data_IF_632528698756
#
_entry.id   IF_632528698756
#
_cell.length_a   1.000
_cell.length_b   1.000
_cell.length_c   1.000
_cell.angle_alpha   90.00
_cell.angle_beta   90.00
_cell.angle_gamma   90.00
#
_symmetry.space_group_name_H-M   'P 1'
#
loop_
_entity.id
_entity.type
_entity.pdbx_description
1 polymer ?
#
# COMPACT_ATOMS: atom_id res chain seq x y z
N UNK A 1 -7.83 -17.97 -2.06
CA UNK A 1 -7.97 -16.46 -1.73
C UNK A 1 -8.44 -15.51 -2.98
N UNK A 2 -9.33 -14.84 -3.43
CA UNK A 2 -9.29 -14.43 -4.90
C UNK A 2 -8.54 -12.83 -4.50
N UNK A 3 -8.18 -12.58 -3.50
CA UNK A 3 -7.85 -10.93 -3.32
C UNK A 3 -6.40 -10.92 -2.79
N UNK A 4 -5.22 -12.20 -2.75
CA UNK A 4 -4.32 -12.40 -1.99
C UNK A 4 -3.13 -11.33 -2.38
N UNK A 5 -3.12 -11.59 -4.29
CA UNK A 5 -2.43 -10.35 -4.71
C UNK A 5 -2.40 -9.10 -4.38
N UNK A 6 -3.41 -8.47 -4.27
CA UNK A 6 -3.93 -7.02 -3.89
C UNK A 6 -3.65 -6.84 -2.18
N UNK A 7 -3.29 -7.85 -1.65
CA UNK A 7 -3.51 -7.35 -0.65
C UNK A 7 -1.66 -7.55 -0.17
N UNK A 8 -0.91 -8.39 -0.83
CA UNK A 8 0.58 -8.37 -1.08
C UNK A 8 0.98 -6.59 -1.17
N UNK A 9 0.57 -6.59 -2.34
CA UNK A 9 0.77 -5.27 -2.85
C UNK A 9 0.50 -3.63 -2.31
N UNK A 10 -0.52 -3.76 -1.40
CA UNK A 10 -0.93 -2.86 -0.69
C UNK A 10 -0.26 -2.96 0.77
N UNK A 11 0.13 -4.17 1.14
CA UNK A 11 1.25 -4.22 2.60
C UNK A 11 2.62 -3.12 1.84
N UNK A 12 3.02 -3.99 0.37
CA UNK A 12 4.39 -3.71 0.17
C UNK A 12 4.48 -1.90 -0.43
N UNK A 13 3.22 -1.62 -1.10
CA UNK A 13 2.98 -0.11 -1.14
C UNK A 13 3.29 1.01 0.46
N UNK A 14 2.95 -0.08 1.32
CA UNK A 14 2.63 0.98 2.63
C UNK A 14 4.50 0.88 3.22
N UNK A 15 5.04 -0.33 3.03
CA UNK A 15 6.49 -0.60 3.53
C UNK A 15 7.45 0.69 2.56
N UNK A 16 7.03 0.70 1.60
CA UNK A 16 7.73 1.69 0.45
C UNK A 16 7.65 3.09 0.75
N UNK A 17 6.19 3.61 1.61
CA UNK A 17 5.55 4.54 1.71
C UNK A 17 6.32 5.23 3.08
N UNK A 18 6.49 4.29 4.05
CA UNK A 18 7.32 4.30 5.75
C UNK A 18 8.89 4.26 5.69
N UNK A 19 9.47 4.10 4.36
CA UNK A 19 10.82 4.40 4.17
C UNK A 19 11.37 6.20 4.46
N UNK A 20 10.84 6.79 3.72
CA UNK A 20 11.20 7.96 4.25
C UNK A 20 10.71 8.59 5.53
N UNK A 21 9.63 8.06 6.40
CA UNK A 21 9.32 8.17 7.43
C UNK A 21 10.45 8.10 8.53
N UNK A 22 11.34 6.59 8.11
CA UNK A 22 11.95 6.33 8.89
C UNK A 22 13.45 6.93 9.03
N UNK A 23 13.77 7.65 7.63
CA UNK A 23 14.93 8.31 7.21
C UNK A 23 14.59 9.98 7.69
N UNK A 24 13.21 10.35 7.00
CA UNK A 24 13.83 12.12 7.12
C UNK A 24 12.48 12.56 8.04
N UNK A 25 11.65 11.66 8.59
CA UNK A 25 10.47 11.85 9.09
C UNK A 25 9.21 12.55 8.35
N UNK A 26 9.51 12.31 7.15
CA UNK A 26 8.69 12.50 6.50
C UNK A 26 7.31 11.72 5.67
N UNK A 27 6.24 12.08 5.94
CA UNK A 27 5.09 11.24 5.44
C UNK A 27 4.65 11.02 4.71
N UNK A 28 4.93 12.09 3.77
CA UNK A 28 4.02 12.63 2.51
C UNK A 28 3.66 11.53 1.64
N UNK A 29 5.11 10.79 1.66
CA UNK A 29 4.51 9.19 0.57
C UNK A 29 3.99 8.31 1.05
N UNK A 30 4.04 8.28 2.76
CA UNK A 30 3.23 6.84 2.95
C UNK A 30 1.67 7.86 2.85
N UNK A 31 0.89 8.84 3.43
CA UNK A 31 0.23 9.44 2.99
C UNK A 31 -0.41 8.83 1.36
N UNK A 32 0.54 9.54 0.42
CA UNK A 32 0.08 9.01 -1.14
C UNK A 32 0.06 7.83 -1.19
N UNK A 33 0.82 6.97 -1.17
CA UNK A 33 0.47 5.23 -1.30
C UNK A 33 -0.22 4.88 -0.11
N UNK A 34 -0.70 4.97 0.95
CA UNK A 34 -2.26 4.89 1.50
C UNK A 34 -3.60 5.52 1.07
N UNK A 35 -3.59 6.33 -0.01
CA UNK A 35 -4.69 6.42 -0.60
C UNK A 35 -5.03 4.91 -1.67
N UNK A 36 -3.33 4.34 -2.03
CA UNK A 36 -3.81 3.54 -2.60
C UNK A 36 -4.20 2.13 -2.22
N UNK A 37 -2.89 1.61 -1.30
CA UNK A 37 -3.05 0.59 -0.37
C UNK A 37 -4.20 0.15 0.02
N UNK A 38 -4.68 1.13 0.84
CA UNK A 38 -6.10 1.17 1.59
C UNK A 38 -7.44 0.63 0.74
N UNK A 39 -7.26 1.28 -0.21
CA UNK A 39 -8.80 0.92 -1.38
C UNK A 39 -7.70 -0.56 -1.91
N UNK A 40 -6.94 -1.03 -2.26
CA UNK A 40 -6.43 -2.19 -2.83
C UNK A 40 -6.83 -3.09 -2.04
N UNK A 41 -6.64 -2.68 -0.42
CA UNK A 41 -6.46 -3.98 0.09
C UNK A 41 -7.94 -4.52 0.83
N UNK A 42 -8.56 -3.45 0.26
CA UNK A 42 -10.34 -3.93 0.51
C UNK A 42 -11.16 -4.37 -0.40
N UNK A 43 -10.48 -4.19 -1.62
CA UNK A 43 -10.91 -4.62 -3.01
C UNK A 43 -11.67 -6.13 -2.69
N UNK A 44 -12.60 -6.22 -3.22
CA UNK A 44 -12.96 -7.92 -3.24
C UNK A 44 -12.63 -8.96 -4.51
N UNK A 45 -12.37 -7.78 -5.70
CA UNK A 45 -11.60 -8.63 -7.01
C UNK A 45 -10.23 -8.36 -6.85
N UNK A 46 -9.09 -9.56 -7.32
CA UNK A 46 -7.77 -8.68 -7.76
C UNK A 46 -7.53 -7.78 -8.91
N UNK A 47 -7.30 -6.91 -8.27
CA UNK A 47 -6.67 -5.56 -9.30
C UNK A 47 -5.42 -5.77 -10.32
N UNK A 48 -4.73 -6.49 -10.02
CA UNK A 48 -3.37 -7.09 -10.49
C UNK A 48 -3.68 -8.32 -10.72
N UNK A 49 -3.34 -8.21 -12.17
CA UNK A 49 -3.33 -9.68 -13.06
C UNK A 49 -1.96 -10.57 -13.31
#
# INVERSE_FOLDING_TARGET
MKTLKNKLYAVVLLICGYLPVLIDKDATALVFFAFIAIPLFFAKENWIY
#
